data_IF_569543826677
#
_entry.id   IF_569543826677
#
_cell.length_a   1.000
_cell.length_b   1.000
_cell.length_c   1.000
_cell.angle_alpha   90.00
_cell.angle_beta   90.00
_cell.angle_gamma   90.00
#
_symmetry.space_group_name_H-M   'P 1'
#
loop_
_entity.id
_entity.type
_entity.pdbx_description
1 polymer ?
#
# COMPACT_ATOMS: atom_id res chain seq x y z
N UNK A 1 17.06 -30.74 33.22
CA UNK A 1 16.97 -29.51 32.60
C UNK A 1 17.36 -29.89 31.71
N UNK A 2 16.64 -30.15 30.88
CA UNK A 2 16.55 -30.08 28.91
C UNK A 2 17.07 -28.91 28.11
N UNK A 3 18.09 -29.59 27.40
CA UNK A 3 18.77 -28.12 26.30
C UNK A 3 17.72 -28.72 25.53
N UNK A 4 16.81 -27.46 25.45
CA UNK A 4 15.73 -27.12 24.03
C UNK A 4 16.65 -26.81 22.89
N UNK A 5 16.51 -27.40 22.11
CA UNK A 5 17.54 -27.78 20.65
C UNK A 5 16.23 -26.37 19.75
N UNK A 6 17.01 -25.38 19.31
CA UNK A 6 16.53 -25.13 18.36
C UNK A 6 15.85 -25.62 17.22
N UNK A 7 14.91 -25.94 16.54
CA UNK A 7 14.50 -26.22 15.03
C UNK A 7 15.09 -25.37 14.58
N UNK A 8 15.67 -25.39 13.90
CA UNK A 8 16.34 -24.53 12.32
C UNK A 8 14.86 -24.29 11.98
N UNK A 9 14.07 -23.96 11.57
CA UNK A 9 12.69 -22.70 10.89
C UNK A 9 13.71 -23.31 9.40
N UNK A 10 12.85 -24.53 8.55
CA UNK A 10 13.79 -24.56 7.17
C UNK A 10 12.92 -23.78 6.65
N UNK A 11 13.50 -23.13 5.53
CA UNK A 11 13.00 -21.97 4.68
C UNK A 11 11.90 -22.13 4.47
N UNK A 12 10.69 -21.31 5.41
CA UNK A 12 9.00 -21.15 4.64
C UNK A 12 9.42 -21.02 2.64
N UNK A 13 9.63 -21.65 1.75
CA UNK A 13 9.30 -21.82 0.74
C UNK A 13 7.93 -21.88 0.53
N UNK A 14 7.47 -21.22 1.27
CA UNK A 14 5.78 -21.60 1.23
C UNK A 14 5.77 -21.00 -0.75
N UNK A 15 5.34 -22.27 -1.07
CA UNK A 15 4.59 -22.57 -2.49
C UNK A 15 4.80 -21.45 -3.27
N UNK A 16 6.12 -20.88 -4.05
CA UNK A 16 6.63 -20.27 -5.27
C UNK A 16 5.90 -20.87 -6.67
N UNK A 17 4.93 -21.67 -6.35
CA UNK A 17 4.47 -22.31 -7.79
C UNK A 17 3.04 -22.22 -8.47
N UNK A 18 2.49 -21.07 -8.13
CA UNK A 18 1.30 -20.69 -8.56
C UNK A 18 1.61 -19.81 -9.50
N UNK A 19 0.44 -20.33 -10.69
CA UNK A 19 0.51 -19.83 -11.94
C UNK A 19 0.15 -18.54 -11.88
N UNK A 20 1.28 -17.39 -12.24
CA UNK A 20 1.70 -16.20 -11.98
C UNK A 20 0.30 -15.17 -12.72
N UNK A 21 -0.37 -15.99 -14.05
CA UNK A 21 -1.60 -15.68 -14.99
C UNK A 21 -2.79 -15.53 -14.10
N UNK A 22 -3.17 -16.52 -13.08
CA UNK A 22 -3.93 -16.68 -12.93
C UNK A 22 -4.41 -16.14 -11.68
N UNK A 23 -3.30 -15.63 -10.76
CA UNK A 23 -2.88 -14.47 -10.05
C UNK A 23 -3.11 -13.18 -10.50
N UNK A 24 -2.67 -13.11 -11.47
CA UNK A 24 -2.59 -11.30 -12.06
C UNK A 24 -4.50 -11.51 -12.48
N UNK A 25 -4.60 -12.26 -13.27
CA UNK A 25 -5.92 -11.93 -13.32
C UNK A 25 -7.15 -12.08 -11.79
N UNK A 26 -7.32 -12.79 -11.18
CA UNK A 26 -7.69 -12.45 -9.73
C UNK A 26 -7.20 -10.87 -9.62
N UNK A 27 -6.30 -10.72 -9.71
CA UNK A 27 -5.66 -9.62 -9.35
C UNK A 27 -6.36 -8.29 -9.93
N UNK A 28 -6.65 -8.84 -11.14
CA UNK A 28 -7.09 -7.13 -12.17
C UNK A 28 -8.59 -7.45 -11.74
N UNK A 29 -9.63 -8.64 -11.48
CA UNK A 29 -10.85 -8.99 -11.09
C UNK A 29 -11.31 -8.15 -9.83
N UNK A 30 -10.47 -7.79 -9.03
CA UNK A 30 -10.39 -7.50 -7.53
C UNK A 30 -10.98 -6.06 -7.60
N UNK A 31 -11.59 -5.29 -7.01
CA UNK A 31 -12.99 -4.41 -7.08
C UNK A 31 -12.40 -3.48 -5.92
N UNK A 32 -12.02 -4.00 -4.83
CA UNK A 32 -11.75 -3.58 -3.31
C UNK A 32 -10.29 -2.98 -3.51
N UNK A 33 -9.84 -2.28 -2.76
CA UNK A 33 -7.78 -1.70 -2.91
C UNK A 33 -8.02 -1.63 -3.52
N UNK A 34 -8.61 -0.32 -4.26
CA UNK A 34 -7.98 0.64 -5.64
C UNK A 34 -6.46 1.09 -5.59
N UNK A 35 -6.41 2.00 -4.51
CA UNK A 35 -4.68 2.23 -4.06
C UNK A 35 -3.71 1.30 -4.42
N UNK A 36 -4.18 -0.18 -3.89
CA UNK A 36 -3.13 -1.17 -3.96
C UNK A 36 -2.85 -1.52 -5.63
N UNK A 37 -4.12 -1.37 -6.30
CA UNK A 37 -4.20 -2.43 -7.13
C UNK A 37 -3.28 -1.66 -8.43
N UNK A 38 -3.52 -0.22 -8.60
CA UNK A 38 -3.26 1.21 -9.10
C UNK A 38 -1.17 1.12 -9.14
N UNK A 39 -1.08 0.61 -7.23
CA UNK A 39 0.28 0.96 -6.84
C UNK A 39 1.17 -0.44 -7.31
N UNK A 40 0.41 -1.78 -7.61
CA UNK A 40 0.74 -3.01 -8.20
C UNK A 40 0.01 -3.03 -9.36
N UNK A 41 0.70 -2.82 -10.59
CA UNK A 41 -0.38 -3.54 -11.64
C UNK A 41 0.76 -4.79 -12.30
N UNK A 42 1.63 -5.16 -12.26
CA UNK A 42 2.43 -6.63 -12.40
C UNK A 42 2.94 -6.99 -11.34
N UNK A 43 1.97 -8.03 -10.51
CA UNK A 43 2.39 -8.96 -9.40
C UNK A 43 3.68 -9.81 -10.02
N UNK A 44 3.72 -10.11 -10.79
CA UNK A 44 5.24 -10.76 -10.96
C UNK A 44 6.42 -9.64 -11.12
N UNK A 45 6.49 -8.12 -11.06
CA UNK A 45 7.06 -7.59 -11.31
C UNK A 45 7.79 -7.10 -9.74
N UNK A 46 6.38 -6.72 -9.24
CA UNK A 46 5.75 -6.59 -7.91
C UNK A 46 7.18 -7.65 -7.17
N UNK A 47 6.54 -8.86 -6.93
CA UNK A 47 7.23 -9.66 -6.13
C UNK A 47 8.72 -10.11 -6.39
N UNK A 48 9.49 -9.83 -7.44
CA UNK A 48 10.63 -10.21 -8.32
C UNK A 48 11.08 -8.73 -7.68
N UNK A 49 10.89 -7.47 -7.72
CA UNK A 49 11.77 -6.15 -7.21
C UNK A 49 12.92 -6.57 -6.59
N UNK A 50 14.21 -5.72 -6.95
CA UNK A 50 15.30 -6.41 -6.18
C UNK A 50 15.20 -4.51 -5.09
N UNK A 51 14.26 -3.83 -5.45
CA UNK A 51 14.84 -2.40 -4.26
C UNK A 51 13.07 -2.32 -4.04
N UNK A 52 13.47 -1.30 -2.90
CA UNK A 52 12.02 -0.76 -1.81
C UNK A 52 11.80 -1.92 -0.94
N UNK A 53 11.97 -1.64 0.29
CA UNK A 53 11.02 -2.36 1.13
C UNK A 53 9.69 -1.91 1.28
N UNK A 54 8.71 -2.90 1.34
CA UNK A 54 7.19 -2.18 1.76
C UNK A 54 7.17 -2.08 3.42
N UNK A 55 8.05 -0.47 4.01
CA UNK A 55 8.16 -0.44 4.80
C UNK A 55 6.92 -0.30 5.71
N UNK A 56 6.78 0.31 7.11
CA UNK A 56 5.09 0.57 7.50
C UNK A 56 4.09 1.58 7.27
N UNK A 57 4.63 2.51 6.85
CA UNK A 57 4.18 3.45 5.96
C UNK A 57 3.17 3.06 4.79
N UNK A 58 4.14 2.27 3.65
CA UNK A 58 3.96 1.97 2.94
C UNK A 58 3.03 1.00 3.01
N UNK A 59 2.80 -0.12 3.96
CA UNK A 59 2.06 -1.18 4.24
C UNK A 59 0.71 -0.24 4.85
N UNK A 60 0.82 0.47 5.50
CA UNK A 60 -0.44 1.53 5.80
C UNK A 60 -0.90 1.90 4.69
N UNK A 61 -0.42 2.56 4.12
CA UNK A 61 -1.10 3.25 2.87
C UNK A 61 -2.14 1.67 1.98
N UNK A 62 -1.15 0.67 1.18
CA UNK A 62 -1.71 -0.28 0.71
C UNK A 62 -3.39 -0.65 1.07
N UNK A 63 -2.80 -1.24 2.40
CA UNK A 63 -3.85 -1.81 3.53
C UNK A 63 -5.39 -1.11 3.80
N UNK A 64 -5.37 0.33 3.84
CA UNK A 64 -6.02 1.65 4.14
C UNK A 64 -6.73 1.41 5.64
N UNK A 65 -4.93 1.26 6.20
CA UNK A 65 -4.64 1.12 7.72
C UNK A 65 -4.24 2.15 8.51
N UNK A 66 -4.30 2.64 9.29
CA UNK A 66 -3.42 3.33 10.80
C UNK A 66 -3.26 4.37 10.51
N UNK A 67 -2.98 5.51 9.92
CA UNK A 67 -2.93 6.92 9.84
C UNK A 67 -3.82 8.07 8.93
N UNK A 68 -4.64 7.78 8.62
CA UNK A 68 -5.22 8.54 7.72
C UNK A 68 -6.70 8.95 9.30
N UNK A 69 -7.00 9.90 8.74
CA UNK A 69 -8.13 10.72 9.36
C UNK A 69 -9.39 9.86 9.53
N UNK A 70 -9.81 9.42 8.02
CA UNK A 70 -10.97 8.84 8.04
C UNK A 70 -11.06 7.39 8.58
N UNK A 71 -9.82 6.62 8.73
CA UNK A 71 -9.41 5.54 9.59
C UNK A 71 -9.20 5.72 11.27
N UNK A 72 -8.83 6.53 11.32
CA UNK A 72 -8.76 6.84 13.14
C UNK A 72 -10.05 7.19 13.48
N UNK A 73 -10.55 8.29 12.74
CA UNK A 73 -12.42 7.93 13.01
C UNK A 73 -12.97 7.19 13.28
N UNK A 74 -13.22 5.89 12.32
CA UNK A 74 -13.45 4.53 12.56
C UNK A 74 -13.62 4.16 13.38
N UNK A 75 -12.23 4.22 14.23
CA UNK A 75 -12.09 3.41 15.60
C UNK A 75 -11.92 4.56 16.60
N UNK A 76 -12.99 5.89 16.28
CA UNK A 76 -13.05 6.98 17.22
C UNK A 76 -11.80 7.27 18.29
N UNK A 77 -10.22 7.30 17.88
CA UNK A 77 -9.52 7.97 17.87
C UNK A 77 -9.44 9.38 17.31
N UNK A 78 -9.91 9.80 16.43
CA UNK A 78 -10.50 11.21 15.61
C UNK A 78 -11.86 11.55 15.77
N UNK A 79 -11.67 12.85 16.12
CA UNK A 79 -13.22 13.60 16.04
C UNK A 79 -13.74 13.66 14.75
N UNK A 80 -12.68 13.81 13.72
CA UNK A 80 -13.27 13.79 12.35
C UNK A 80 -12.67 12.99 11.62
N UNK A 81 -13.27 12.35 10.23
CA UNK A 81 -12.51 11.93 9.37
C UNK A 81 -11.79 12.72 7.76
N UNK A 82 -12.24 13.94 8.38
CA UNK A 82 -11.79 14.98 7.53
C UNK A 82 -10.39 15.67 6.72
N UNK A 83 -9.84 15.19 5.93
CA UNK A 83 -8.73 16.17 5.31
C UNK A 83 -8.66 17.70 6.01
N UNK A 84 -7.39 17.64 6.93
CA UNK A 84 -7.01 19.28 7.10
C UNK A 84 -6.75 20.29 6.08
N UNK A 85 -6.39 19.32 4.89
CA UNK A 85 -5.89 20.39 3.35
C UNK A 85 -7.46 20.42 2.72
N UNK A 86 -8.45 19.92 2.91
CA UNK A 86 -9.62 19.88 1.82
C UNK A 86 -10.73 19.60 2.51
N UNK A 87 -11.23 21.07 2.88
CA UNK A 87 -12.93 20.98 3.46
C UNK A 87 -13.84 19.88 2.80
N UNK A 88 -14.54 18.81 3.78
CA UNK A 88 -15.51 17.93 3.87
C UNK A 88 -14.52 16.36 2.73
N UNK A 89 -13.65 16.64 2.41
CA UNK A 89 -13.14 15.38 1.93
C UNK A 89 -12.62 14.16 3.11
N UNK A 90 -12.87 12.97 3.19
CA UNK A 90 -12.36 12.24 4.05
C UNK A 90 -11.30 12.22 3.94
N UNK A 91 -9.95 11.68 4.37
CA UNK A 91 -8.90 11.60 4.82
C UNK A 91 -8.46 10.36 5.22
N UNK A 92 -8.53 9.96 3.59
CA UNK A 92 -8.04 8.63 3.66
C UNK A 92 -6.93 8.40 2.48
N UNK A 93 -6.28 7.25 2.21
CA UNK A 93 -5.07 6.62 1.73
C UNK A 93 -5.28 7.02 -0.17
N UNK A 94 -6.38 6.79 -0.28
CA UNK A 94 -6.68 7.41 -1.97
C UNK A 94 -6.48 9.35 -1.92
N UNK A 95 -7.31 10.25 -1.13
CA UNK A 95 -7.12 10.79 -1.25
C UNK A 95 -5.61 11.40 -0.92
N UNK A 96 -5.33 10.94 0.22
CA UNK A 96 -3.57 11.36 0.54
C UNK A 96 -2.51 10.86 -0.80
N UNK A 97 -2.88 9.84 -1.26
CA UNK A 97 -1.83 9.55 -2.45
C UNK A 97 -1.98 10.06 -4.00
N UNK A 98 -3.11 10.26 -4.00
CA UNK A 98 -3.69 11.24 -5.29
C UNK A 98 -4.32 12.49 -5.25
N UNK A 99 -4.96 12.87 -4.45
CA UNK A 99 -6.03 14.12 -4.51
C UNK A 99 -6.00 15.12 -3.71
N UNK A 100 -4.88 14.81 -2.20
CA UNK A 100 -5.00 15.96 -1.28
C UNK A 100 -3.22 16.89 -2.11
N UNK A 101 -3.99 17.78 -1.75
CA UNK A 101 -3.02 19.09 -2.16
C UNK A 101 -1.47 19.29 -1.68
N UNK A 102 -1.65 18.85 0.12
CA UNK A 102 -0.95 18.94 0.53
C UNK A 102 0.28 18.21 0.11
N UNK A 103 0.19 17.19 -0.65
CA UNK A 103 0.83 16.08 -1.44
C UNK A 103 1.56 16.54 -2.74
N UNK A 104 0.79 17.84 -3.21
CA UNK A 104 0.94 18.03 -4.77
C UNK A 104 2.22 18.32 -5.45
N UNK A 105 3.16 18.87 -4.43
CA UNK A 105 4.66 18.82 -4.46
C UNK A 105 5.75 17.66 -4.60
N UNK A 106 5.39 17.03 -3.74
CA UNK A 106 5.86 15.72 -3.40
C UNK A 106 5.47 14.66 -4.99
N UNK A 107 4.04 14.96 -5.48
CA UNK A 107 3.87 14.12 -6.40
C UNK A 107 4.65 14.50 -7.29
N UNK A 108 4.75 15.86 -7.98
CA UNK A 108 5.28 16.36 -9.28
C UNK A 108 7.14 16.35 -8.71
N UNK A 109 7.50 16.31 -7.96
CA UNK A 109 9.08 16.04 -7.78
C UNK A 109 9.20 14.55 -8.28
N UNK A 110 8.04 13.66 -7.85
CA UNK A 110 8.21 12.00 -8.14
C UNK A 110 7.60 12.04 -9.19
N UNK A 111 7.31 12.56 -10.18
CA UNK A 111 6.75 12.54 -11.68
C UNK A 111 7.96 13.13 -12.78
N UNK A 112 8.66 14.11 -12.00
CA UNK A 112 9.73 14.52 -12.76
C UNK A 112 10.80 13.13 -12.67
N UNK A 113 11.13 12.65 -11.66
CA UNK A 113 12.38 11.43 -11.34
C UNK A 113 11.97 10.52 -12.36
N UNK A 114 10.53 10.10 -12.54
CA UNK A 114 9.29 8.82 -13.16
C UNK A 114 9.69 9.35 -14.57
N UNK A 115 10.20 10.71 -14.98
CA UNK A 115 9.49 11.21 -16.50
C UNK A 115 8.18 11.11 -17.19
N UNK A 116 7.10 11.29 -15.95
CA UNK A 116 5.80 11.06 -16.40
C UNK A 116 5.02 12.71 -15.86
N UNK A 117 4.76 13.32 -16.75
CA UNK A 117 3.89 14.92 -16.49
C UNK A 117 3.03 14.23 -15.27
N UNK A 118 2.45 15.19 -14.51
CA UNK A 118 1.37 14.95 -13.85
C UNK A 118 -0.25 15.12 -14.68
N UNK A 119 -1.03 14.44 -14.84
CA UNK A 119 -2.21 14.20 -15.20
C UNK A 119 -3.27 14.38 -13.83
#
# INVERSE_FOLDING_TARGET
MERRTRKTGGTENIARRDNPKQWQQKWEAFQKGYCTQRLIHQLNDWANRKHGEVNHYLTQMMSYHGCSSAYLHRFKFEETAECPSRYRAPDDAEHGSSHCSRYDEGRRELGNRLGTSPT
#
